data_IF_383350444278
#
_entry.id   IF_383350444278
#
_cell.length_a   1.000
_cell.length_b   1.000
_cell.length_c   1.000
_cell.angle_alpha   90.00
_cell.angle_beta   90.00
_cell.angle_gamma   90.00
#
_symmetry.space_group_name_H-M   'P 1'
#
loop_
_entity.id
_entity.type
_entity.pdbx_description
1 polymer ?
#
# COMPACT_ATOMS: atom_id res chain seq x y z
N UNK A 1 -18.18 13.04 1.07
CA UNK A 1 -19.40 12.64 0.12
C UNK A 1 -18.00 11.49 -0.45
N UNK A 2 -18.88 10.35 0.18
CA UNK A 2 -17.95 8.92 -0.20
C UNK A 2 -18.01 8.49 -1.47
N UNK A 3 -17.59 8.31 -2.59
CA UNK A 3 -17.72 7.76 -3.59
C UNK A 3 -17.70 6.39 -3.80
N UNK A 4 -19.36 5.79 -4.35
CA UNK A 4 -19.53 4.35 -4.24
C UNK A 4 -18.83 3.46 -5.32
N UNK A 5 -18.21 2.57 -5.21
CA UNK A 5 -17.45 2.04 -6.44
C UNK A 5 -18.51 1.06 -7.15
N UNK A 6 -18.95 1.40 -7.85
CA UNK A 6 -20.45 1.08 -8.84
C UNK A 6 -19.81 -0.13 -9.78
N UNK A 7 -19.69 -1.37 -8.99
CA UNK A 7 -19.26 -2.68 -9.67
C UNK A 7 -20.38 -3.62 -11.00
N UNK A 8 -20.11 -2.42 -12.00
CA UNK A 8 -20.31 -3.66 -13.12
C UNK A 8 -19.73 -3.05 -14.16
N UNK A 9 -18.47 -4.17 -14.08
CA UNK A 9 -17.27 -3.81 -14.87
C UNK A 9 -16.08 -3.92 -14.17
N UNK A 10 -15.66 -5.25 -13.61
CA UNK A 10 -14.14 -4.99 -13.69
C UNK A 10 -13.43 -4.26 -12.32
N UNK A 11 -13.84 -3.79 -10.99
CA UNK A 11 -12.98 -3.18 -10.23
C UNK A 11 -11.96 -4.50 -9.70
N UNK A 12 -10.61 -4.08 -10.44
CA UNK A 12 -9.21 -5.19 -10.41
C UNK A 12 -8.74 -4.51 -9.20
N UNK A 13 -8.63 -5.50 -7.78
CA UNK A 13 -7.57 -5.46 -7.09
C UNK A 13 -6.62 -5.23 -7.30
N UNK A 14 -5.41 -4.96 -7.62
CA UNK A 14 -3.34 -5.64 -7.63
C UNK A 14 -3.04 -5.86 -6.50
N UNK A 15 -2.26 -6.25 -6.23
CA UNK A 15 -1.37 -6.39 -5.25
C UNK A 15 0.12 -5.92 -6.02
N UNK A 16 0.93 -4.85 -5.98
CA UNK A 16 2.05 -4.44 -6.83
C UNK A 16 3.38 -4.92 -5.35
N UNK A 17 4.04 -6.10 -6.26
CA UNK A 17 5.21 -6.27 -4.90
C UNK A 17 6.19 -5.96 -5.94
N UNK A 18 7.68 -5.56 -5.34
CA UNK A 18 8.54 -5.05 -5.44
C UNK A 18 9.63 -6.15 -4.98
N UNK A 19 10.41 -6.39 -5.86
CA UNK A 19 11.64 -7.53 -5.53
C UNK A 19 12.92 -7.26 -4.16
N UNK A 20 12.79 -8.12 -3.44
CA UNK A 20 13.33 -7.60 -1.98
C UNK A 20 14.63 -7.10 -1.75
N UNK A 21 15.34 -6.35 -2.85
CA UNK A 21 16.73 -5.96 -2.76
C UNK A 21 16.82 -4.65 -2.11
N UNK A 22 15.78 -4.01 -2.03
CA UNK A 22 16.29 -2.72 -1.10
C UNK A 22 15.30 -2.49 -0.10
N UNK A 23 15.58 -2.03 0.93
CA UNK A 23 15.41 -1.08 2.31
C UNK A 23 13.46 -0.88 2.03
N UNK A 24 13.00 -0.73 1.43
CA UNK A 24 11.73 0.00 1.58
C UNK A 24 10.60 -1.24 0.74
N UNK A 25 10.48 -2.29 1.65
CA UNK A 25 9.07 -3.21 1.09
C UNK A 25 8.29 -2.79 1.52
N UNK A 26 7.30 -1.76 0.67
CA UNK A 26 5.76 -1.36 0.71
C UNK A 26 5.09 -2.81 0.40
N UNK A 27 4.33 -3.03 1.12
CA UNK A 27 2.67 -3.57 0.66
C UNK A 27 1.97 -2.34 -0.60
N UNK A 28 1.90 -2.50 -1.50
CA UNK A 28 1.22 -1.96 -2.66
C UNK A 28 -0.01 -2.32 -2.77
N UNK A 29 -1.49 -1.58 -2.95
CA UNK A 29 -2.38 -2.08 -3.32
C UNK A 29 -3.10 -1.26 -4.52
N UNK A 30 -3.39 -1.97 -5.80
CA UNK A 30 -4.14 -0.89 -6.33
C UNK A 30 -5.42 -1.15 -6.45
N UNK A 31 -6.46 0.21 -6.62
CA UNK A 31 -7.74 0.12 -7.04
C UNK A 31 -8.10 0.38 -8.38
N UNK A 32 -7.95 -0.10 -9.29
CA UNK A 32 -8.61 -0.05 -10.45
C UNK A 32 -10.56 0.17 -10.87
N UNK A 33 -10.87 1.05 -10.85
CA UNK A 33 -12.52 1.60 -11.23
C UNK A 33 -12.87 2.48 -12.43
N UNK A 34 -12.66 1.91 -13.70
CA UNK A 34 -13.01 3.11 -14.65
C UNK A 34 -14.56 3.64 -14.57
N UNK A 35 -15.13 2.92 -14.02
CA UNK A 35 -16.54 3.40 -14.29
C UNK A 35 -16.75 5.14 -13.18
N UNK A 36 -15.57 4.64 -12.62
CA UNK A 36 -15.92 6.00 -11.78
C UNK A 36 -14.45 7.14 -11.46
N UNK A 37 -13.41 6.42 -12.90
CA UNK A 37 -11.90 7.16 -12.87
C UNK A 37 -11.30 6.95 -11.65
N UNK A 38 -11.33 5.87 -11.15
CA UNK A 38 -10.40 5.47 -10.18
C UNK A 38 -9.51 4.47 -10.86
N UNK A 39 -8.00 4.67 -10.39
CA UNK A 39 -6.85 4.56 -10.64
C UNK A 39 -5.69 4.59 -9.55
N UNK A 40 -5.84 3.88 -8.71
CA UNK A 40 -4.64 4.38 -7.17
C UNK A 40 -4.24 3.58 -6.94
N UNK A 41 -3.13 3.89 -6.24
CA UNK A 41 -2.05 2.78 -5.17
C UNK A 41 -2.19 3.21 -3.99
N UNK A 42 -2.37 2.20 -3.24
CA UNK A 42 -2.08 2.50 -1.36
C UNK A 42 -1.25 1.38 -1.30
N UNK A 43 -0.55 2.70 -0.21
CA UNK A 43 1.10 1.66 -0.25
C UNK A 43 1.04 2.27 1.28
N UNK A 44 1.03 0.98 2.14
CA UNK A 44 1.65 0.39 3.00
C UNK A 44 3.37 -0.02 3.84
N UNK A 45 4.26 0.94 4.33
CA UNK A 45 5.41 1.22 4.69
C UNK A 45 5.71 2.69 4.38
N UNK A 46 5.02 3.32 3.95
CA UNK A 46 6.21 4.95 3.50
C UNK A 46 6.21 5.78 5.40
N UNK A 47 7.29 6.40 5.24
CA UNK A 47 8.18 7.06 6.52
C UNK A 47 8.42 8.21 5.63
N UNK A 48 8.95 8.85 6.90
CA UNK A 48 9.96 10.15 6.38
C UNK A 48 11.04 10.12 6.80
N UNK A 49 11.72 10.09 5.63
CA UNK A 49 13.34 10.02 5.75
C UNK A 49 13.70 11.32 6.74
N UNK A 50 13.33 12.75 6.52
CA UNK A 50 13.51 14.07 7.06
C UNK A 50 13.39 13.75 8.26
N UNK A 51 13.05 13.23 9.09
CA UNK A 51 12.96 13.29 10.65
C UNK A 51 14.36 13.33 11.51
N UNK A 52 14.75 14.09 11.95
CA UNK A 52 15.73 14.15 12.14
C UNK A 52 16.06 13.08 13.31
N UNK A 53 15.07 12.99 13.79
CA UNK A 53 14.74 11.80 14.82
C UNK A 53 15.05 10.67 14.52
N UNK A 54 15.14 10.11 12.78
CA UNK A 54 14.54 8.91 12.15
C UNK A 54 15.10 7.88 12.55
N UNK A 55 17.18 7.75 12.05
CA UNK A 55 17.44 6.77 12.91
C UNK A 55 17.53 5.82 14.06
N UNK A 56 16.94 7.43 15.68
CA UNK A 56 16.70 6.58 16.82
C UNK A 56 15.48 5.47 16.69
N UNK A 57 14.74 6.69 16.44
CA UNK A 57 13.19 5.96 16.51
C UNK A 57 12.70 4.52 15.62
N UNK A 58 13.61 4.51 14.45
CA UNK A 58 13.59 3.35 13.63
C UNK A 58 14.55 2.11 14.74
N UNK A 59 15.37 2.45 15.12
CA UNK A 59 16.42 1.25 16.05
C UNK A 59 15.24 0.99 17.42
N UNK A 60 14.74 2.19 17.94
CA UNK A 60 13.84 1.78 19.01
C UNK A 60 12.09 1.14 18.61
N UNK A 61 12.30 1.00 17.77
CA UNK A 61 10.77 0.92 17.36
C UNK A 61 9.37 1.65 17.28
N UNK A 62 9.79 3.41 17.50
CA UNK A 62 9.12 4.36 17.64
C UNK A 62 8.87 4.91 16.07
N UNK A 63 9.19 4.53 15.01
CA UNK A 63 9.18 5.12 14.41
C UNK A 63 7.44 4.96 13.53
N UNK A 64 6.75 5.84 13.24
CA UNK A 64 5.28 5.78 12.83
C UNK A 64 6.27 5.78 11.16
N UNK A 65 5.30 4.84 10.42
CA UNK A 65 4.74 4.48 8.94
C UNK A 65 3.70 5.02 9.22
N UNK A 66 3.10 5.52 7.55
CA UNK A 66 2.06 6.02 7.48
C UNK A 66 1.24 5.52 5.62
N UNK A 67 0.51 4.94 5.97
CA UNK A 67 -0.15 4.58 4.56
C UNK A 67 -0.53 6.10 3.37
N UNK A 68 0.24 5.59 2.45
CA UNK A 68 0.36 6.60 0.97
C UNK A 68 -0.63 6.42 0.06
N UNK A 69 -1.11 7.41 -0.75
CA UNK A 69 -1.32 7.13 -2.28
C UNK A 69 -1.24 7.32 -3.41
N UNK A 70 -0.76 7.04 -4.39
CA UNK A 70 -0.52 7.70 -6.02
C UNK A 70 -1.47 7.25 -6.78
N UNK A 71 -1.33 8.12 -7.93
CA UNK A 71 -2.31 7.80 -9.00
C UNK A 71 -1.57 6.58 -9.35
N UNK A 72 -2.08 5.55 -10.42
CA UNK A 72 -1.34 4.10 -11.21
C UNK A 72 -0.43 4.67 -12.04
N UNK A 73 -1.14 5.86 -12.92
CA UNK A 73 0.07 6.74 -13.85
C UNK A 73 1.10 7.19 -13.42
N UNK A 74 1.19 7.44 -12.35
CA UNK A 74 2.67 8.57 -11.58
C UNK A 74 3.04 7.45 -11.13
N UNK A 75 2.85 6.64 -10.13
CA UNK A 75 3.33 5.35 -9.63
C UNK A 75 4.31 4.53 -10.99
N UNK A 76 3.83 4.38 -11.55
CA UNK A 76 4.44 3.78 -12.54
C UNK A 76 5.47 3.92 -13.14
N UNK A 77 5.52 5.73 -13.84
CA UNK A 77 6.13 6.38 -14.25
C UNK A 77 7.57 6.13 -13.21
N UNK A 78 7.55 6.89 -12.02
CA UNK A 78 8.60 6.57 -10.89
C UNK A 78 9.17 5.46 -11.33
N UNK A 79 8.34 3.83 -10.77
CA UNK A 79 9.00 2.79 -10.68
C UNK A 79 9.58 2.46 -12.27
N UNK A 80 9.38 2.69 -13.30
CA UNK A 80 10.04 2.87 -14.42
C UNK A 80 11.02 3.59 -14.53
N UNK A 81 11.33 4.70 -13.98
CA UNK A 81 12.57 5.92 -14.23
C UNK A 81 13.86 5.41 -13.02
N UNK A 82 13.03 4.96 -12.26
CA UNK A 82 13.87 4.43 -11.28
C UNK A 82 14.89 3.10 -11.68
N UNK A 83 14.21 2.07 -12.70
CA UNK A 83 14.29 0.94 -13.44
C UNK A 83 14.13 -0.20 -12.06
N UNK A 84 12.76 0.04 -11.15
CA UNK A 84 12.38 -0.99 -10.15
C UNK A 84 11.05 -1.79 -11.02
N UNK A 85 11.44 -2.83 -10.64
CA UNK A 85 10.57 -4.10 -11.45
C UNK A 85 9.41 -4.25 -10.70
N UNK A 86 8.40 -4.63 -11.26
CA UNK A 86 7.07 -4.93 -9.76
C UNK A 86 6.59 -6.21 -11.07
N UNK A 87 5.28 -6.77 -10.20
CA UNK A 87 4.43 -7.66 -10.21
C UNK A 87 3.12 -7.44 -9.69
N UNK A 88 2.23 -7.63 -10.63
CA UNK A 88 0.97 -7.00 -10.06
C UNK A 88 -0.41 -8.41 -10.13
N UNK A 89 -0.61 -8.69 -9.13
CA UNK A 89 -1.53 -9.98 -9.07
C UNK A 89 -2.64 -9.62 -8.84
N UNK A 90 -3.91 -10.08 -9.53
CA UNK A 90 -5.27 -9.30 -9.72
C UNK A 90 -5.84 -10.40 -8.60
N UNK A 91 -6.66 -10.52 -8.25
CA UNK A 91 -7.77 -10.71 -7.12
C UNK A 91 -9.28 -11.04 -7.85
N UNK A 92 -9.82 -12.57 -7.74
CA UNK A 92 -11.44 -12.41 -7.80
C UNK A 92 -11.89 -12.00 -7.39
N UNK A 93 -12.49 -10.95 -6.72
CA UNK A 93 -13.27 -10.03 -5.99
C UNK A 93 -14.81 -9.36 -6.49
N UNK A 94 -15.69 -9.77 -5.39
CA UNK A 94 -16.75 -9.79 -5.70
C UNK A 94 -16.89 -8.24 -5.43
N UNK A 95 -18.44 -7.58 -6.02
CA UNK A 95 -18.23 -6.31 -5.99
C UNK A 95 -18.56 -5.57 -4.72
N UNK A 96 -18.68 -6.85 -3.64
CA UNK A 96 -19.02 -6.29 -2.24
C UNK A 96 -17.95 -6.31 -1.32
N UNK A 97 -16.80 -7.32 -1.35
CA UNK A 97 -15.50 -7.33 -1.42
C UNK A 97 -14.57 -6.41 -1.89
N UNK A 98 -14.71 -6.06 -3.21
CA UNK A 98 -14.07 -4.86 -3.53
C UNK A 98 -14.12 -3.58 -2.69
N UNK A 99 -15.38 -3.37 -2.59
CA UNK A 99 -16.24 -1.98 -1.83
C UNK A 99 -15.69 -2.11 -0.64
N UNK A 100 -15.83 -3.00 0.76
CA UNK A 100 -15.17 -3.55 1.59
C UNK A 100 -13.77 -3.03 1.68
N UNK A 101 -12.52 -3.29 0.93
CA UNK A 101 -11.94 -3.24 0.84
C UNK A 101 -11.82 -1.49 0.47
N UNK A 102 -11.65 -1.20 -0.54
CA UNK A 102 -11.96 0.56 -0.56
C UNK A 102 -11.96 1.15 0.52
N UNK A 103 -13.50 1.05 1.02
CA UNK A 103 -13.91 1.73 2.06
C UNK A 103 -13.32 1.59 3.61
N UNK A 104 -12.13 0.41 3.64
CA UNK A 104 -11.16 -0.13 4.69
C UNK A 104 -9.96 0.91 4.12
N UNK A 105 -9.41 0.86 2.88
CA UNK A 105 -8.55 1.65 2.52
C UNK A 105 -8.71 3.55 2.66
N UNK A 106 -10.12 3.57 2.18
CA UNK A 106 -10.16 5.23 2.84
C UNK A 106 -10.43 5.43 3.68
N UNK A 107 -11.06 4.75 4.05
CA UNK A 107 -10.84 4.73 6.05
C UNK A 107 -9.72 5.20 6.87
N UNK A 108 -8.50 4.13 6.30
CA UNK A 108 -7.31 4.09 7.12
C UNK A 108 -6.53 5.37 6.13
N UNK A 109 -6.70 5.98 5.52
CA UNK A 109 -6.52 7.03 4.97
C UNK A 109 -6.61 7.91 5.32
N UNK A 110 -7.78 8.22 6.22
CA UNK A 110 -8.09 9.48 7.43
C UNK A 110 -6.74 10.15 8.18
N UNK A 111 -6.63 11.42 8.62
CA UNK A 111 -5.72 11.92 8.98
C UNK A 111 -5.41 10.99 10.67
N UNK A 112 -6.56 10.34 11.04
CA UNK A 112 -6.67 9.73 12.61
C UNK A 112 -6.09 8.41 12.12
N UNK A 113 -6.20 7.92 11.30
CA UNK A 113 -5.92 6.68 10.76
C UNK A 113 -4.52 6.41 10.00
N UNK A 114 -4.15 7.44 9.59
CA UNK A 114 -2.92 6.34 8.56
C UNK A 114 -1.71 6.58 8.95
N UNK A 115 -1.44 6.69 10.15
CA UNK A 115 -0.32 6.34 11.10
C UNK A 115 -0.15 5.87 11.85
N UNK A 116 0.54 4.67 11.59
CA UNK A 116 0.57 3.27 12.80
C UNK A 116 2.15 3.20 12.75
N UNK A 117 2.10 2.85 13.79
CA UNK A 117 3.45 1.84 14.50
C UNK A 117 3.80 0.57 13.88
N UNK A 118 4.72 0.34 12.89
CA UNK A 118 4.55 -1.30 12.13
C UNK A 118 6.29 -1.64 12.96
N UNK A 119 6.64 -2.82 13.10
CA UNK A 119 7.47 -3.61 13.13
C UNK A 119 7.84 -4.50 12.54
N UNK A 120 8.84 -4.16 11.92
CA UNK A 120 9.50 -4.77 10.33
C UNK A 120 10.40 -6.28 11.45
N UNK A 121 10.94 -6.22 12.51
CA UNK A 121 11.91 -7.37 12.88
C UNK A 121 10.49 -8.42 13.19
N UNK A 122 9.42 -8.10 13.77
CA UNK A 122 8.54 -9.29 14.05
C UNK A 122 7.84 -9.83 13.16
N UNK A 123 7.43 -8.50 12.23
CA UNK A 123 6.14 -8.53 11.11
C UNK A 123 6.83 -9.26 9.98
N UNK A 124 7.65 -9.03 9.48
CA UNK A 124 8.66 -9.62 7.94
C UNK A 124 9.79 -10.57 8.70
N UNK A 125 10.40 -10.75 9.38
CA UNK A 125 11.27 -11.61 9.37
C UNK A 125 11.61 -13.00 10.40
N UNK A 126 10.21 -13.32 10.66
CA UNK A 126 9.85 -14.10 11.75
C UNK A 126 10.40 -15.73 10.95
N UNK A 127 11.16 -16.38 11.16
CA UNK A 127 11.61 -17.51 10.51
C UNK A 127 10.39 -18.43 10.76
N UNK A 128 9.68 -18.80 9.78
CA UNK A 128 8.58 -20.10 9.89
C UNK A 128 9.46 -21.44 11.28
N UNK A 129 9.04 -20.87 12.16
CA UNK A 129 9.17 -22.05 13.62
C UNK A 129 8.65 -22.79 13.15
N UNK A 130 9.36 -23.65 12.76
CA UNK A 130 8.91 -25.11 12.46
C UNK A 130 7.57 -26.07 13.37
N UNK A 131 6.98 -26.74 12.67
CA UNK A 131 6.08 -27.87 13.28
C UNK A 131 6.39 -28.79 12.90
#
# INVERSE_FOLDING_TARGET
MSRKVKAEGSSLLGIVNSPSNSLNTTSLIRVYDPVNRIDMVYGYGTFDFSDPMFLPKFIQRDLMYFLDVDQYPQFKYVYEYFQRSFYEQVFDLDSAQNQRIFDFLENNMRPENRFYLYDFFFDNLRPESET
#
